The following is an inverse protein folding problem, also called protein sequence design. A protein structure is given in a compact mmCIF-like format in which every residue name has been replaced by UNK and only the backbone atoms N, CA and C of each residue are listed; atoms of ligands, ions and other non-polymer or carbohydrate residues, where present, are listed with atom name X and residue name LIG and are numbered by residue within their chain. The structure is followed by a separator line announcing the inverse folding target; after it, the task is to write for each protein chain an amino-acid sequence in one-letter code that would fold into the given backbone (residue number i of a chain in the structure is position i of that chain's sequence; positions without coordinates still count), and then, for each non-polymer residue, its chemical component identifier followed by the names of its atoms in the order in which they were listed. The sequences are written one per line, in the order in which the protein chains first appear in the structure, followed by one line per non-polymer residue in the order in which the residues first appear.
data_IF_654067157023
#
_entry.id   IF_654067157023
#
_cell.length_a   1.000
_cell.length_b   1.000
_cell.length_c   1.000
_cell.angle_alpha   90.00
_cell.angle_beta   90.00
_cell.angle_gamma   90.00
#
_symmetry.space_group_name_H-M   'P 1'
#
loop_
_entity.id
_entity.type
_entity.pdbx_description
1 polymer ?
#
# COMPACT_ATOMS: atom_id res chain seq x y z
N UNK A 1 -4.31 -2.43 -24.99
CA UNK A 1 -3.47 -2.84 -23.79
C UNK A 1 -2.86 -4.61 -23.71
N UNK A 2 -1.97 -4.75 -23.45
CA UNK A 2 -1.35 -6.14 -23.52
C UNK A 2 -1.22 -6.91 -21.75
N UNK A 3 -2.33 -8.11 -22.59
CA UNK A 3 -2.52 -8.74 -20.87
C UNK A 3 -1.08 -9.05 -19.85
N UNK A 4 0.21 -9.34 -21.01
CA UNK A 4 1.11 -9.33 -20.04
C UNK A 4 1.62 -8.44 -19.16
N UNK A 5 2.09 -7.22 -19.91
CA UNK A 5 2.03 -5.72 -19.38
C UNK A 5 0.98 -5.35 -18.37
N UNK A 6 -0.22 -5.40 -18.29
CA UNK A 6 -1.07 -5.11 -17.41
C UNK A 6 -0.73 -6.35 -16.04
N UNK A 7 -0.56 -7.33 -15.92
CA UNK A 7 -0.35 -8.50 -15.09
C UNK A 7 0.94 -8.25 -14.44
N UNK A 8 2.25 -7.48 -15.06
CA UNK A 8 3.37 -7.41 -14.09
C UNK A 8 3.32 -5.77 -13.40
N UNK A 9 2.46 -4.76 -14.34
CA UNK A 9 2.43 -3.47 -13.76
C UNK A 9 1.50 -3.72 -12.28
N UNK A 10 0.60 -4.77 -12.42
CA UNK A 10 -0.23 -5.24 -11.13
C UNK A 10 1.24 -5.76 -10.14
N UNK A 11 1.71 -6.29 -10.27
CA UNK A 11 2.64 -7.00 -9.46
C UNK A 11 3.83 -5.78 -8.70
N UNK A 12 3.98 -5.30 -9.79
CA UNK A 12 5.29 -4.49 -9.23
C UNK A 12 4.41 -3.29 -8.47
N UNK A 13 2.91 -2.86 -9.01
CA UNK A 13 2.38 -2.33 -7.88
C UNK A 13 2.58 -2.97 -6.38
N UNK A 14 1.45 -3.94 -6.28
CA UNK A 14 1.74 -4.56 -5.35
C UNK A 14 2.58 -4.47 -4.28
N UNK A 15 4.01 -4.91 -4.99
CA UNK A 15 5.56 -4.82 -3.98
C UNK A 15 5.67 -3.27 -3.98
N UNK A 16 5.34 -2.35 -4.54
CA UNK A 16 5.92 -1.25 -4.11
C UNK A 16 5.11 -0.94 -2.62
N UNK A 17 3.76 -1.21 -2.99
CA UNK A 17 2.69 -0.98 -1.77
C UNK A 17 3.32 -1.15 -0.73
N UNK A 18 3.63 -3.15 -0.45
CA UNK A 18 3.78 -3.72 0.47
C UNK A 18 5.55 -3.39 1.17
N UNK A 19 6.41 -2.59 -0.20
CA UNK A 19 7.50 -2.22 0.23
C UNK A 19 7.77 -1.11 0.94
N UNK A 20 6.73 -0.21 0.76
CA UNK A 20 6.37 1.44 0.91
C UNK A 20 5.91 1.17 2.69
N UNK A 21 4.87 0.39 3.02
CA UNK A 21 4.23 0.61 3.90
C UNK A 21 5.45 -0.71 5.26
N UNK A 22 6.20 -1.34 4.86
CA UNK A 22 7.37 -2.32 5.29
C UNK A 22 8.16 -1.12 6.20
N UNK A 23 8.44 -0.27 4.64
CA UNK A 23 9.21 0.59 5.38
C UNK A 23 8.87 1.72 6.59
N UNK A 24 7.59 2.52 6.52
CA UNK A 24 6.90 2.63 7.52
C UNK A 24 6.93 2.09 8.96
N UNK A 25 6.54 0.86 8.79
CA UNK A 25 6.57 0.51 9.88
C UNK A 25 8.12 0.02 10.60
N UNK A 26 9.22 0.19 9.83
CA UNK A 26 10.69 -0.46 10.08
C UNK A 26 11.19 0.93 10.98
N UNK A 27 10.57 2.10 10.46
CA UNK A 27 10.64 3.09 10.93
C UNK A 27 9.96 3.73 12.20
N UNK A 28 8.56 3.09 12.17
CA UNK A 28 7.79 3.52 13.77
C UNK A 28 7.48 5.00 12.93
N UNK A 29 6.80 4.86 11.97
CA UNK A 29 5.95 5.87 11.62
C UNK A 29 4.45 6.12 11.96
N UNK A 30 3.87 6.42 12.24
CA UNK A 30 2.47 6.41 12.99
C UNK A 30 1.92 8.34 12.63
N UNK A 31 0.84 7.98 11.93
CA UNK A 31 -0.23 9.37 11.30
C UNK A 31 -1.09 9.45 12.72
N UNK A 32 -1.45 10.70 13.89
CA UNK A 32 -1.82 11.24 14.23
C UNK A 32 -2.34 12.05 14.81
N UNK A 33 -3.50 12.38 13.71
CA UNK A 33 -4.18 13.44 12.93
C UNK A 33 -5.08 14.16 14.45
N UNK A 34 -5.01 15.51 14.72
CA UNK A 34 -6.26 16.03 15.67
C UNK A 34 -7.42 16.30 15.34
N UNK A 35 -7.82 16.03 14.39
CA UNK A 35 -9.11 16.09 13.64
C UNK A 35 -9.37 14.67 13.59
N UNK A 36 -11.03 14.22 13.91
CA UNK A 36 -11.18 13.04 13.40
C UNK A 36 -11.56 12.45 11.76
N UNK A 37 -11.65 13.17 10.65
CA UNK A 37 -11.41 13.14 9.30
C UNK A 37 -10.48 12.92 8.99
N UNK A 38 -9.40 13.47 9.16
CA UNK A 38 -8.01 13.23 8.69
C UNK A 38 -7.77 11.29 9.53
N UNK A 39 -6.96 11.44 8.12
CA UNK A 39 -6.15 9.83 7.54
C UNK A 39 -5.60 9.34 9.30
N UNK A 40 -5.58 8.25 9.37
CA UNK A 40 -5.03 7.61 10.61
C UNK A 40 -4.01 6.91 10.29
N UNK A 41 -2.72 6.39 10.79
CA UNK A 41 -2.55 5.26 10.87
C UNK A 41 -1.31 4.91 11.77
N UNK A 42 -1.80 4.01 12.75
CA UNK A 42 -1.69 3.64 13.95
C UNK A 42 -1.22 1.95 14.34
N UNK A 43 -1.22 1.67 12.99
CA UNK A 43 -1.66 0.01 12.81
C UNK A 43 0.21 -0.57 12.27
N UNK A 44 0.82 -1.03 13.20
CA UNK A 44 2.22 -1.15 12.76
C UNK A 44 2.64 -3.15 12.42
N UNK A 45 1.50 -3.72 12.30
CA UNK A 45 1.57 -5.44 12.33
C UNK A 45 2.54 -5.25 10.81
N UNK A 46 3.38 -6.22 11.16
CA UNK A 46 4.44 -6.73 10.06
C UNK A 46 3.58 -7.18 8.79
N UNK A 47 4.55 -6.45 7.69
CA UNK A 47 3.86 -6.33 6.20
C UNK A 47 3.53 -8.21 6.20
N UNK A 48 4.28 -8.97 6.74
CA UNK A 48 4.56 -10.61 6.42
C UNK A 48 2.89 -10.87 6.79
N UNK A 49 2.73 -10.69 8.08
CA UNK A 49 1.68 -10.48 8.80
C UNK A 49 -0.04 -10.21 8.47
N UNK A 50 0.20 -9.39 7.96
CA UNK A 50 -1.42 -7.95 7.75
C UNK A 50 -1.79 -9.06 6.25
N UNK A 51 -3.09 -8.82 6.73
CA UNK A 51 -4.04 -9.30 5.68
C UNK A 51 -4.16 -8.41 4.29
N UNK A 52 -4.68 -8.68 3.61
CA UNK A 52 -4.63 -7.32 2.53
C UNK A 52 -6.10 -5.89 2.85
N UNK A 53 -6.53 -6.40 3.53
CA UNK A 53 -7.72 -5.71 3.92
C UNK A 53 -6.34 -4.32 5.06
N UNK A 54 -5.95 -5.04 5.96
CA UNK A 54 -5.23 -4.25 6.66
C UNK A 54 -4.08 -3.58 5.38
N UNK A 55 -3.34 -3.92 4.88
CA UNK A 55 -2.18 -3.26 3.93
C UNK A 55 -3.21 -2.09 2.97
N UNK A 56 -4.18 -2.56 2.73
CA UNK A 56 -5.62 -1.30 2.06
C UNK A 56 -5.98 -0.09 2.85
N UNK A 57 -6.16 -0.74 3.87
CA UNK A 57 -6.28 0.86 5.14
C UNK A 57 -5.32 1.36 5.24
N UNK A 58 -4.06 1.13 5.50
CA UNK A 58 -2.77 1.15 5.51
C UNK A 58 -2.45 2.44 5.01
N UNK A 59 -2.28 2.18 3.22
CA UNK A 59 -2.00 2.61 2.10
C UNK A 59 -2.50 3.40 1.70
N UNK A 60 -3.56 4.12 1.87
CA UNK A 60 -4.49 5.52 1.60
C UNK A 60 -3.74 6.54 2.61
N UNK A 61 -3.86 6.31 3.49
CA UNK A 61 -3.52 7.54 4.54
C UNK A 61 -1.86 7.44 4.42
N UNK A 62 -1.12 6.68 4.30
CA UNK A 62 0.34 6.59 3.92
C UNK A 62 0.45 7.51 2.63
N UNK A 63 0.08 7.30 1.55
CA UNK A 63 0.02 8.04 0.25
C UNK A 63 -0.60 9.51 0.41
N UNK A 64 -1.74 9.52 1.28
CA UNK A 64 -2.40 10.81 1.48
C UNK A 64 -1.21 12.23 1.87
N UNK A 65 -0.52 11.50 3.05
CA UNK A 65 0.28 12.14 3.79
C UNK A 65 1.60 12.42 3.04
N UNK A 66 2.28 11.46 2.25
CA UNK A 66 3.06 11.40 1.35
C UNK A 66 3.01 12.66 0.52
N UNK A 67 1.93 12.34 -0.27
CA UNK A 67 1.76 13.39 -1.56
C UNK A 67 1.47 14.99 -0.84
N UNK A 68 0.95 14.91 0.18
CA UNK A 68 0.79 16.39 1.04
C UNK A 68 2.03 17.13 1.67
N UNK A 69 3.11 15.90 1.72
CA UNK A 69 4.72 16.13 1.89
C UNK A 69 4.98 16.78 0.88
N UNK A 70 4.84 16.24 -0.22
CA UNK A 70 5.51 16.25 -1.07
C UNK A 70 5.37 17.86 -1.91
N UNK A 71 3.67 17.99 -1.78
CA UNK A 71 3.54 19.61 -2.17
C UNK A 71 3.73 20.92 -1.15
N UNK A 72 4.60 20.34 0.18
CA UNK A 72 4.80 21.36 1.20
C UNK A 72 6.20 21.75 0.38
N UNK A 73 6.89 20.78 -0.07
CA UNK A 73 7.96 20.84 -0.20
C UNK A 73 8.49 21.58 -1.97
N UNK A 74 7.43 21.63 -2.42
CA UNK A 74 7.38 21.97 -4.17
C UNK A 74 7.58 20.96 -5.10
N UNK A 75 7.59 19.71 -4.56
CA UNK A 75 7.78 18.63 -5.27
C UNK A 75 6.42 18.16 -5.72
N UNK A 76 6.39 17.11 -6.93
CA UNK A 76 5.19 16.93 -7.08
C UNK A 76 4.66 15.38 -6.55
N UNK A 77 3.13 14.96 -6.64
CA UNK A 77 2.82 13.91 -5.88
C UNK A 77 3.30 12.53 -5.99
N UNK A 78 4.11 11.94 -5.38
CA UNK A 78 4.56 10.92 -5.53
C UNK A 78 3.69 9.67 -5.62
N UNK A 79 2.38 10.01 -5.41
CA UNK A 79 1.60 8.82 -5.96
C UNK A 79 -0.09 9.84 -5.79
N UNK A 80 0.37 10.25 -7.65
CA UNK A 80 -1.14 10.60 -8.00
C UNK A 80 -2.61 10.42 -8.46
N UNK A 81 -2.56 9.10 -8.16
CA UNK A 81 -3.55 8.51 -8.69
C UNK A 81 -4.55 7.80 -7.81
N UNK A 82 -5.53 7.56 -7.79
CA UNK A 82 -6.63 6.57 -6.84
C UNK A 82 -7.07 5.47 -7.86
N UNK A 83 -6.84 4.02 -6.72
CA UNK A 83 -6.86 2.71 -7.15
C UNK A 83 -8.13 2.87 -7.44
N UNK A 84 -8.42 2.34 -8.78
CA UNK A 84 -9.51 1.89 -8.78
C UNK A 84 -9.83 0.61 -8.30
N UNK A 85 -11.38 0.21 -8.43
CA UNK A 85 -12.11 -0.80 -8.29
C UNK A 85 -11.59 -1.86 -8.56
N UNK A 86 -11.40 -2.35 -9.60
CA UNK A 86 -11.07 -3.45 -10.83
C UNK A 86 -9.24 -3.64 -10.25
N UNK A 87 -8.67 -2.97 -9.87
CA UNK A 87 -6.98 -2.64 -9.60
C UNK A 87 -7.10 -3.46 -8.46
N UNK A 88 -8.11 -2.53 -7.52
CA UNK A 88 -7.99 -3.36 -6.07
C UNK A 88 -8.05 -4.78 -5.80
N UNK A 89 -8.81 -5.80 -6.89
CA UNK A 89 -9.17 -6.66 -7.06
C UNK A 89 -8.09 -7.52 -7.72
N UNK A 90 -7.48 -6.86 -8.36
CA UNK A 90 -6.18 -7.67 -9.08
C UNK A 90 -5.06 -7.59 -8.24
N UNK A 91 -4.70 -6.48 -7.52
CA UNK A 91 -3.97 -6.60 -5.90
C UNK A 91 -4.19 -7.55 -5.13
N UNK A 92 -5.50 -7.50 -4.81
CA UNK A 92 -6.12 -8.57 -3.92
C UNK A 92 -5.59 -10.14 -4.05
N UNK A 93 -6.00 -10.24 -5.49
CA UNK A 93 -5.26 -11.65 -6.41
C UNK A 93 -4.03 -12.04 -6.23
N UNK A 94 -3.37 -10.73 -6.09
CA UNK A 94 -1.22 -11.14 -6.12
C UNK A 94 -1.54 -11.32 -4.55
N UNK A 95 -1.68 -10.68 -3.66
CA UNK A 95 -1.87 -11.01 -2.41
C UNK A 95 -2.01 -12.56 -2.05
N UNK A 96 -3.18 -12.63 -2.66
CA UNK A 96 -3.73 -14.07 -2.31
C UNK A 96 -2.54 -15.01 -2.91
N UNK A 97 -2.16 -14.85 -3.77
CA UNK A 97 -0.90 -15.61 -4.83
C UNK A 97 0.13 -15.84 -3.77
N UNK A 98 1.10 -14.44 -3.29
CA UNK A 98 2.15 -14.79 -2.64
C UNK A 98 1.98 -15.52 -1.33
N UNK A 99 0.51 -15.36 -0.40
CA UNK A 99 -0.12 -15.83 0.76
C UNK A 99 0.25 -17.16 0.68
N UNK A 100 -0.56 -17.79 -0.43
CA UNK A 100 -0.64 -19.46 -0.62
C UNK A 100 0.79 -19.63 -0.89
N UNK A 101 1.62 -18.86 -1.39
CA UNK A 101 3.15 -19.49 -1.76
C UNK A 101 3.72 -19.79 -0.63
N UNK A 102 3.78 -18.95 0.25
CA UNK A 102 4.34 -18.97 1.49
C UNK A 102 3.93 -19.70 2.43
N UNK A 103 2.55 -19.91 2.66
CA UNK A 103 2.22 -21.66 3.40
C UNK A 103 2.09 -22.72 2.99
N UNK A 104 2.83 -22.55 1.94
CA UNK A 104 4.28 -23.98 1.55
C UNK A 104 4.99 -24.52 2.53
N UNK A 105 4.73 -25.54 4.07
CA UNK A 105 6.22 -26.57 4.34
C UNK A 105 5.73 -27.74 3.63
N UNK A 106 6.49 -27.85 2.99
CA UNK A 106 7.03 -29.30 2.53
C UNK A 106 8.31 -29.67 2.48
#
# INVERSE_FOLDING_TARGET
MHPWEDWAETWAHYLHMVDALDTAVSYGLALLPDHPQEPELTDQTPVEEASFNNLMSRWFPLTYVLNSLNRSLGQPDGYPFTLASPVIDKLRFVHRVIAASAQKPG
#
